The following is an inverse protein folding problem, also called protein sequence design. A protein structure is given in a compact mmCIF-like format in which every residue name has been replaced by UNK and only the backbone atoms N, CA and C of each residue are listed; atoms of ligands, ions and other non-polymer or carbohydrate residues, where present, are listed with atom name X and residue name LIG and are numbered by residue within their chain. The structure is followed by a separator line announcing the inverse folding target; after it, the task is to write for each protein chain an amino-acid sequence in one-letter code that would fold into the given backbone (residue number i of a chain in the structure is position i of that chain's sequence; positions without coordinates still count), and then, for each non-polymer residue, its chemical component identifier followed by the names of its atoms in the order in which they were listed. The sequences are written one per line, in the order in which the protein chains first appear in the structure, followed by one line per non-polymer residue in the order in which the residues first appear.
data_IF_323913105218
#
_entry.id   IF_323913105218
#
_cell.length_a   1.000
_cell.length_b   1.000
_cell.length_c   1.000
_cell.angle_alpha   90.00
_cell.angle_beta   90.00
_cell.angle_gamma   90.00
#
_symmetry.space_group_name_H-M   'P 1'
#
loop_
_entity.id
_entity.type
_entity.pdbx_description
1 polymer ?
#
# COMPACT_ATOMS: atom_id res chain seq x y z
N UNK A 1 37.93 -1.21 -22.84
CA UNK A 1 37.80 -2.37 -22.23
C UNK A 1 35.77 -2.52 -21.82
N UNK A 2 35.38 -3.37 -21.89
CA UNK A 2 34.16 -3.77 -21.16
C UNK A 2 34.35 -4.50 -19.70
N UNK A 3 34.69 -4.37 -18.45
CA UNK A 3 35.54 -5.10 -17.66
C UNK A 3 34.03 -5.91 -16.87
N UNK A 4 34.19 -7.25 -16.77
CA UNK A 4 33.33 -8.14 -15.33
C UNK A 4 34.86 -7.61 -14.15
N UNK A 5 34.61 -6.95 -13.41
CA UNK A 5 35.59 -6.76 -12.30
C UNK A 5 35.09 -7.74 -11.56
N UNK A 6 36.60 -8.71 -11.11
CA UNK A 6 36.05 -10.12 -9.97
C UNK A 6 36.86 -9.52 -8.66
N UNK A 7 37.70 -8.93 -8.61
CA UNK A 7 38.22 -8.57 -6.91
C UNK A 7 39.28 -7.13 -7.06
N UNK A 8 39.33 -6.44 -5.95
CA UNK A 8 39.99 -5.24 -5.95
C UNK A 8 40.75 -5.03 -4.85
N UNK A 9 41.73 -5.37 -5.04
CA UNK A 9 43.12 -5.18 -3.34
C UNK A 9 43.96 -4.14 -4.02
N UNK A 10 44.80 -3.96 -2.63
CA UNK A 10 45.73 -3.06 -2.45
C UNK A 10 47.22 -3.52 -2.63
N UNK A 11 48.31 -2.66 -3.59
CA UNK A 11 49.28 -3.61 -3.91
C UNK A 11 50.36 -2.30 -4.07
N UNK A 12 51.55 -2.29 -3.39
CA UNK A 12 52.47 -0.77 -3.56
C UNK A 12 51.70 0.67 -3.49
N UNK A 13 50.76 0.87 -2.57
CA UNK A 13 49.66 1.93 -2.34
C UNK A 13 49.08 2.09 -3.70
N UNK A 14 48.81 1.69 -4.28
CA UNK A 14 47.43 1.48 -5.35
C UNK A 14 46.43 0.68 -4.90
N UNK A 15 45.92 0.54 -6.17
CA UNK A 15 44.48 0.33 -6.33
C UNK A 15 44.80 -0.84 -7.33
N UNK A 16 44.85 -2.65 -7.40
CA UNK A 16 44.43 -3.44 -8.58
C UNK A 16 43.16 -3.84 -8.71
N UNK A 17 42.74 -3.38 -9.94
CA UNK A 17 41.29 -4.08 -10.10
C UNK A 17 41.79 -5.24 -11.13
N UNK A 18 41.13 -6.43 -10.36
CA UNK A 18 40.81 -7.49 -11.36
C UNK A 18 40.15 -8.00 -12.63
N UNK A 19 40.02 -8.28 -13.41
CA UNK A 19 38.86 -8.72 -14.06
C UNK A 19 38.98 -9.19 -15.91
N UNK A 20 37.98 -9.28 -16.25
CA UNK A 20 38.12 -9.98 -17.16
C UNK A 20 37.71 -8.87 -18.47
N UNK A 21 38.23 -8.38 -20.13
CA UNK A 21 37.90 -7.73 -20.72
C UNK A 21 36.88 -8.12 -21.50
N UNK A 22 35.66 -8.64 -21.12
CA UNK A 22 34.66 -8.97 -22.09
C UNK A 22 34.63 -9.12 -23.86
N UNK A 23 35.14 -8.07 -24.58
CA UNK A 23 35.37 -7.99 -25.72
C UNK A 23 36.19 -8.85 -26.11
N UNK A 24 37.66 -8.88 -25.57
CA UNK A 24 38.70 -9.74 -25.84
C UNK A 24 38.67 -11.22 -25.57
N UNK A 25 38.22 -11.20 -24.16
CA UNK A 25 38.08 -12.46 -23.43
C UNK A 25 39.43 -12.31 -23.02
N UNK A 26 39.92 -11.58 -22.65
CA UNK A 26 41.30 -12.03 -21.89
C UNK A 26 40.98 -11.47 -20.30
N UNK A 27 42.18 -11.79 -19.09
CA UNK A 27 42.01 -11.47 -18.15
C UNK A 27 43.11 -9.98 -17.80
N UNK A 28 42.56 -8.57 -17.45
CA UNK A 28 42.93 -7.70 -17.17
C UNK A 28 43.10 -7.01 -15.87
N UNK A 29 44.73 -6.80 -15.64
CA UNK A 29 44.71 -6.33 -14.29
C UNK A 29 44.77 -4.64 -14.93
N UNK A 30 44.07 -3.95 -13.80
CA UNK A 30 44.51 -2.51 -14.16
C UNK A 30 44.50 -1.81 -12.89
N UNK A 31 45.99 -0.86 -12.82
CA UNK A 31 46.65 -0.53 -11.89
C UNK A 31 45.47 0.97 -11.42
N UNK A 32 45.19 1.39 -10.37
CA UNK A 32 43.73 2.63 -9.85
C UNK A 32 44.47 3.83 -8.86
N UNK A 33 44.52 5.10 -8.83
CA UNK A 33 44.73 5.65 -7.65
C UNK A 33 43.66 5.46 -6.89
N UNK A 34 42.73 5.57 -7.91
CA UNK A 34 40.95 5.93 -7.08
C UNK A 34 39.79 4.99 -8.09
N UNK A 35 39.28 3.97 -7.49
CA UNK A 35 38.69 3.26 -7.70
C UNK A 35 36.86 3.56 -7.16
N UNK A 36 36.10 4.08 -8.14
CA UNK A 36 34.74 4.33 -7.78
C UNK A 36 34.10 3.42 -8.12
N UNK A 37 33.03 2.57 -6.81
CA UNK A 37 32.06 2.32 -7.07
C UNK A 37 30.64 2.50 -7.39
N UNK A 38 29.81 2.53 -8.35
CA UNK A 38 28.31 2.65 -8.88
C UNK A 38 27.46 1.81 -8.42
N UNK A 39 27.41 1.73 -7.18
CA UNK A 39 26.28 0.92 -5.69
C UNK A 39 25.35 1.33 -6.57
N UNK A 40 24.28 0.46 -6.57
CA UNK A 40 22.66 0.31 -6.71
C UNK A 40 22.23 1.27 -5.77
N UNK A 41 21.04 1.93 -6.30
CA UNK A 41 19.99 2.45 -5.04
C UNK A 41 19.29 1.28 -4.18
N UNK A 42 19.14 1.54 -2.99
CA UNK A 42 18.26 0.79 -1.97
C UNK A 42 17.32 1.77 -1.27
N UNK A 43 15.72 1.40 -1.31
CA UNK A 43 14.88 2.18 -0.30
C UNK A 43 15.53 2.67 0.80
N UNK A 44 14.98 4.06 1.16
CA UNK A 44 15.56 4.91 2.29
C UNK A 44 15.45 4.25 3.41
N UNK A 45 16.24 4.62 4.31
CA UNK A 45 15.75 4.35 5.56
C UNK A 45 14.69 5.00 6.50
N UNK A 46 13.84 3.97 6.99
CA UNK A 46 12.24 3.85 7.89
C UNK A 46 11.09 4.46 6.54
N UNK A 47 11.48 3.53 5.50
CA UNK A 47 10.46 2.91 4.48
C UNK A 47 9.28 2.31 5.16
N UNK A 48 9.44 1.11 5.54
CA UNK A 48 8.45 0.30 6.21
C UNK A 48 8.16 0.62 6.96
N UNK A 49 8.28 1.81 8.24
CA UNK A 49 7.34 2.46 9.11
C UNK A 49 6.30 3.28 7.98
N UNK A 50 6.68 4.33 7.43
CA UNK A 50 5.58 4.62 6.33
C UNK A 50 4.81 3.96 5.59
N UNK A 51 5.68 2.81 5.20
CA UNK A 51 4.63 1.85 4.21
C UNK A 51 3.26 1.36 5.45
N UNK A 52 3.82 1.22 7.14
CA UNK A 52 2.79 0.70 8.21
C UNK A 52 2.14 2.20 7.82
N UNK A 53 2.56 3.19 8.13
CA UNK A 53 1.09 4.36 8.90
C UNK A 53 0.53 4.74 7.20
N UNK A 54 1.18 4.60 6.13
CA UNK A 54 -0.05 4.99 5.23
C UNK A 54 -0.55 3.62 4.26
N UNK A 55 -0.73 2.57 4.75
CA UNK A 55 -0.93 1.39 4.29
C UNK A 55 -0.14 1.07 2.88
N UNK A 56 1.04 1.20 2.46
CA UNK A 56 1.52 0.96 1.05
C UNK A 56 2.11 0.01 0.97
N UNK A 57 1.71 -0.85 0.04
CA UNK A 57 1.88 -1.88 -0.52
C UNK A 57 3.65 -1.31 -1.05
N UNK A 58 4.49 -2.43 -1.04
CA UNK A 58 5.85 -2.26 -1.69
C UNK A 58 5.91 -3.64 -1.82
N UNK A 59 7.53 -3.92 -2.56
CA UNK A 59 7.59 -5.25 -3.36
C UNK A 59 9.38 -5.61 -2.51
N UNK A 60 9.33 -7.02 -3.16
CA UNK A 60 10.42 -7.90 -2.08
C UNK A 60 11.82 -6.89 -2.01
N UNK A 61 11.61 -6.05 -2.92
CA UNK A 61 13.52 -4.81 -2.57
C UNK A 61 12.76 -3.28 -1.61
N UNK A 62 12.07 -3.77 -1.29
CA UNK A 62 11.38 -2.25 -0.26
C UNK A 62 11.11 -1.14 -1.00
N UNK A 63 10.61 -1.14 -2.50
CA UNK A 63 9.59 -0.15 -3.21
C UNK A 63 8.63 0.12 -3.13
N UNK A 64 7.86 1.18 -3.06
CA UNK A 64 6.37 1.23 -3.16
C UNK A 64 5.70 0.75 -4.08
N UNK A 65 4.74 0.36 -4.23
CA UNK A 65 3.90 -0.29 -5.65
C UNK A 65 3.19 0.73 -6.12
N UNK A 66 2.94 0.62 -7.27
CA UNK A 66 1.98 1.68 -7.74
C UNK A 66 0.62 0.78 -7.86
N UNK A 67 0.08 1.17 -8.12
CA UNK A 67 -1.60 0.31 -8.39
C UNK A 67 -1.69 -0.27 -9.72
N UNK A 68 -1.30 0.18 -10.95
CA UNK A 68 -0.98 -0.52 -12.02
C UNK A 68 -0.07 0.24 -12.94
N UNK A 69 0.83 -1.04 -13.60
CA UNK A 69 2.47 0.01 -13.95
C UNK A 69 2.26 0.89 -15.38
N UNK A 70 1.09 0.56 -16.26
CA UNK A 70 0.94 1.26 -17.33
C UNK A 70 -0.19 2.21 -17.08
N UNK A 71 -1.58 1.96 -16.36
CA UNK A 71 -2.87 2.91 -16.18
C UNK A 71 -2.60 3.61 -15.20
N UNK A 72 -1.84 3.33 -14.07
CA UNK A 72 -1.88 4.06 -12.79
C UNK A 72 -0.32 4.33 -11.96
N UNK A 73 0.55 4.74 -12.81
CA UNK A 73 1.89 4.36 -12.51
C UNK A 73 2.26 5.28 -11.06
N UNK A 74 1.42 6.39 -11.13
CA UNK A 74 2.01 7.33 -9.86
C UNK A 74 0.74 7.46 -8.82
N UNK A 75 0.02 6.58 -8.80
CA UNK A 75 -1.49 6.24 -7.86
C UNK A 75 -1.12 4.61 -7.04
N UNK A 76 -1.69 4.85 -5.64
CA UNK A 76 -1.51 3.16 -5.26
C UNK A 76 -2.43 3.05 -5.17
N UNK A 77 -3.06 1.72 -4.19
CA UNK A 77 -3.96 1.39 -3.85
C UNK A 77 -4.40 1.48 -2.74
N UNK A 78 -3.93 2.26 -2.19
CA UNK A 78 -4.71 3.33 -1.08
C UNK A 78 -5.04 4.70 -1.39
N UNK A 79 -6.42 4.87 -1.55
CA UNK A 79 -7.10 5.94 -2.22
C UNK A 79 -6.33 6.90 -1.78
N UNK A 80 -5.94 8.37 -2.29
CA UNK A 80 -5.61 10.03 -1.98
C UNK A 80 -3.73 9.94 -1.79
N UNK A 81 -3.54 8.47 -2.05
CA UNK A 81 -1.79 8.33 -1.77
C UNK A 81 -1.13 8.02 -2.89
N UNK A 82 -0.31 9.00 -3.67
CA UNK A 82 0.42 9.02 -4.71
C UNK A 82 1.60 9.01 -4.58
N UNK A 83 2.65 8.09 -5.35
CA UNK A 83 3.75 8.48 -5.61
C UNK A 83 4.67 8.97 -6.64
N UNK A 84 6.18 9.32 -6.16
CA UNK A 84 7.02 10.51 -6.92
C UNK A 84 8.19 9.87 -6.89
N UNK A 85 8.79 9.81 -7.78
CA UNK A 85 10.74 9.66 -7.56
C UNK A 85 11.06 8.66 -7.17
N UNK A 86 12.51 8.29 -6.69
CA UNK A 86 12.88 6.54 -6.47
C UNK A 86 12.54 6.14 -5.04
N UNK A 87 11.11 6.56 -4.31
CA UNK A 87 11.23 5.83 -3.77
C UNK A 87 9.63 4.67 -4.18
N UNK A 88 9.49 4.76 -5.25
CA UNK A 88 8.48 3.54 -6.29
C UNK A 88 9.62 2.72 -6.76
N UNK A 89 10.67 2.92 -7.27
CA UNK A 89 11.65 1.90 -7.60
C UNK A 89 13.01 2.81 -8.37
N UNK A 90 14.17 2.63 -8.35
CA UNK A 90 15.87 2.78 -9.02
C UNK A 90 15.05 3.87 -10.22
N UNK A 91 15.35 5.20 -10.57
CA UNK A 91 15.11 6.14 -11.34
C UNK A 91 16.01 7.12 -11.63
N UNK A 92 15.90 7.80 -12.87
CA UNK A 92 16.87 9.04 -13.26
C UNK A 92 16.15 10.32 -12.44
N UNK A 93 16.89 11.66 -13.01
CA UNK A 93 15.81 12.62 -12.73
C UNK A 93 15.05 12.92 -13.12
N UNK A 94 15.08 13.13 -14.70
CA UNK A 94 13.73 13.56 -15.61
C UNK A 94 12.66 12.62 -15.49
N UNK A 95 12.90 11.24 -14.96
CA UNK A 95 12.01 10.42 -14.80
C UNK A 95 11.06 10.69 -13.39
N UNK A 96 12.05 11.34 -12.38
CA UNK A 96 11.36 11.39 -11.06
C UNK A 96 10.12 12.68 -11.50
N UNK A 97 11.13 13.63 -11.67
CA UNK A 97 10.67 14.90 -12.17
C UNK A 97 9.42 14.64 -12.89
N UNK A 98 9.46 13.88 -13.78
CA UNK A 98 7.74 13.61 -14.53
C UNK A 98 7.34 12.65 -13.71
N UNK A 99 7.16 11.66 -12.88
CA UNK A 99 6.35 11.32 -12.11
C UNK A 99 5.69 12.35 -11.00
N UNK A 100 6.72 13.06 -10.43
CA UNK A 100 5.87 14.45 -9.34
C UNK A 100 5.11 15.62 -10.45
N UNK A 101 4.95 15.46 -11.67
CA UNK A 101 4.53 16.02 -12.48
C UNK A 101 3.34 15.53 -12.31
N UNK A 102 2.70 14.21 -12.88
CA UNK A 102 2.09 13.33 -13.01
C UNK A 102 1.45 12.98 -11.94
N UNK A 103 1.83 13.07 -10.79
CA UNK A 103 1.18 12.43 -9.43
C UNK A 103 0.53 13.99 -9.46
N UNK A 104 0.92 15.11 -9.17
CA UNK A 104 0.54 16.82 -9.03
C UNK A 104 -0.96 16.89 -9.73
N UNK A 105 -0.75 15.95 -11.07
CA UNK A 105 -1.94 16.11 -11.93
C UNK A 105 -3.32 15.70 -11.50
N UNK A 106 -2.45 14.10 -10.97
CA UNK A 106 -3.76 13.22 -10.28
C UNK A 106 -4.30 14.12 -8.95
N UNK A 107 -3.57 14.39 -8.10
CA UNK A 107 -4.35 15.25 -6.60
C UNK A 107 -4.97 16.40 -7.25
N UNK A 108 -4.58 17.00 -8.50
CA UNK A 108 -5.53 18.31 -8.71
C UNK A 108 -7.03 17.24 -9.36
N UNK A 109 -6.68 16.60 -10.08
CA UNK A 109 -7.81 16.30 -10.78
C UNK A 109 -9.12 14.92 -9.37
N UNK A 110 -8.15 14.92 -8.27
CA UNK A 110 -9.02 14.51 -6.97
C UNK A 110 -9.59 15.70 -6.72
N UNK A 111 -9.14 17.03 -6.25
CA UNK A 111 -9.47 18.02 -5.84
C UNK A 111 -10.47 18.82 -6.85
N UNK A 112 -10.53 18.19 -7.75
CA UNK A 112 -11.13 19.54 -9.30
C UNK A 112 -12.98 19.09 -8.79
N UNK A 113 -12.98 18.50 -8.10
CA UNK A 113 -14.80 17.96 -7.89
C UNK A 113 -15.25 18.27 -6.25
N UNK A 114 -16.12 18.81 -6.03
CA UNK A 114 -16.65 19.29 -4.72
C UNK A 114 -17.22 17.91 -3.72
N UNK A 115 -17.31 16.75 -4.77
CA UNK A 115 -17.64 15.37 -4.04
C UNK A 115 -16.73 14.67 -4.72
N UNK A 116 -16.30 13.38 -3.75
CA UNK A 116 -15.77 12.31 -4.21
C UNK A 116 -16.67 10.97 -4.17
N UNK A 117 -16.96 10.54 -5.34
CA UNK A 117 -17.58 9.06 -5.24
C UNK A 117 -16.69 7.79 -5.25
N UNK A 118 -17.46 7.09 -3.97
CA UNK A 118 -16.40 5.91 -3.45
C UNK A 118 -17.03 4.88 -3.51
N UNK A 119 -16.72 3.50 -3.35
CA UNK A 119 -17.39 2.36 -3.59
C UNK A 119 -18.53 1.69 -2.31
N UNK A 120 -19.66 1.45 -2.88
CA UNK A 120 -20.79 1.98 -2.22
C UNK A 120 -20.54 -0.03 -1.11
N UNK A 121 -19.86 -0.41 -1.51
CA UNK A 121 -18.82 -1.75 -0.74
C UNK A 121 -18.56 -1.43 0.73
N UNK A 122 -19.22 -0.97 1.50
CA UNK A 122 -19.44 -0.37 3.28
C UNK A 122 -20.27 -1.29 3.86
N UNK A 123 -19.19 -1.89 5.23
CA UNK A 123 -19.68 -2.56 6.18
C UNK A 123 -21.50 -1.55 6.83
N UNK A 124 -22.56 -2.23 6.99
CA UNK A 124 -23.57 -2.05 8.05
C UNK A 124 -24.12 -2.43 9.04
N UNK A 125 -24.42 -1.90 9.85
CA UNK A 125 -25.02 -2.48 11.39
C UNK A 125 -25.95 -2.80 11.29
N UNK A 126 -26.69 -4.13 11.45
CA UNK A 126 -28.11 -4.37 12.30
C UNK A 126 -27.98 -3.55 13.67
N UNK A 127 -29.02 -2.11 13.82
CA UNK A 127 -29.04 -2.22 15.35
C UNK A 127 -29.92 -2.74 15.98
N UNK A 128 -30.66 -3.53 15.57
CA UNK A 128 -31.85 -4.11 16.44
C UNK A 128 -30.84 -5.69 17.02
N UNK A 129 -30.09 -6.18 16.10
CA UNK A 129 -29.40 -7.24 16.40
C UNK A 129 -27.72 -7.40 17.40
N UNK A 130 -27.51 -6.23 16.77
CA UNK A 130 -26.25 -5.56 17.00
C UNK A 130 -26.14 -5.91 18.95
N UNK A 131 -25.12 -6.34 19.71
CA UNK A 131 -24.99 -6.54 20.95
C UNK A 131 -24.18 -5.54 21.69
N UNK A 132 -23.67 -4.53 21.25
CA UNK A 132 -22.58 -4.01 21.50
C UNK A 132 -21.32 -4.30 22.09
N UNK A 133 -20.87 -5.61 21.97
CA UNK A 133 -19.76 -6.15 22.12
C UNK A 133 -18.28 -5.33 21.59
N UNK A 134 -18.26 -4.79 21.01
CA UNK A 134 -17.20 -3.70 20.24
C UNK A 134 -16.17 -4.49 19.99
N UNK A 135 -16.35 -5.74 19.81
CA UNK A 135 -15.09 -6.30 18.72
C UNK A 135 -15.11 -6.37 17.35
N UNK A 136 -15.89 -5.46 17.08
CA UNK A 136 -15.97 -4.90 15.57
C UNK A 136 -14.54 -3.73 15.69
N UNK A 137 -14.64 -3.02 16.61
CA UNK A 137 -14.03 -1.73 16.65
C UNK A 137 -12.64 -2.10 16.64
N UNK A 138 -12.04 -3.09 17.49
CA UNK A 138 -10.97 -3.28 17.54
C UNK A 138 -10.01 -4.16 16.50
N UNK A 139 -10.94 -4.49 15.48
CA UNK A 139 -10.30 -5.79 14.31
C UNK A 139 -10.11 -4.48 13.13
N UNK A 140 -11.54 -3.37 13.29
CA UNK A 140 -11.26 -2.34 11.93
C UNK A 140 -9.49 -1.61 11.93
N UNK A 141 -9.12 -1.94 11.00
CA UNK A 141 -7.83 -1.21 10.83
C UNK A 141 -7.79 0.70 10.26
N UNK A 142 -9.48 0.92 9.56
CA UNK A 142 -9.57 2.58 9.65
C UNK A 142 -9.92 3.12 10.62
N UNK A 143 -10.26 2.55 12.27
CA UNK A 143 -11.21 3.31 12.35
C UNK A 143 -12.51 3.79 12.76
N UNK A 144 -13.10 2.96 11.27
CA UNK A 144 -14.42 3.03 10.88
C UNK A 144 -15.49 2.80 11.78
N UNK A 145 -15.50 2.35 13.03
CA UNK A 145 -16.61 1.86 13.70
C UNK A 145 -16.59 2.92 15.12
N UNK A 146 -17.97 3.56 15.41
CA UNK A 146 -18.47 4.39 15.96
C UNK A 146 -19.01 3.84 17.10
N UNK A 147 -19.22 4.47 18.44
CA UNK A 147 -20.23 3.35 19.53
C UNK A 147 -21.93 4.89 19.45
N UNK A 148 -22.60 3.89 19.14
CA UNK A 148 -24.28 4.85 19.27
C UNK A 148 -24.78 4.33 20.09
N UNK A 149 -25.45 5.70 20.67
CA UNK A 149 -26.19 5.28 22.00
C UNK A 149 -28.00 5.01 20.85
N UNK A 150 -28.59 4.14 21.55
CA UNK A 150 -29.96 4.12 21.37
C UNK A 150 -30.82 4.92 22.31
N UNK A 151 -31.24 6.08 22.12
CA UNK A 151 -32.51 6.56 22.97
C UNK A 151 -34.06 6.44 23.09
N UNK A 152 -34.37 6.25 24.53
CA UNK A 152 -36.21 6.01 24.22
C UNK A 152 -36.02 7.67 23.57
N UNK A 153 -38.15 7.74 23.77
CA UNK A 153 -38.46 8.51 23.85
C UNK A 153 -38.34 9.60 25.24
N UNK A 154 -37.76 9.29 25.96
CA UNK A 154 -37.16 10.67 27.33
C UNK A 154 -36.31 10.80 27.48
N UNK A 155 -35.26 9.89 26.23
CA UNK A 155 -33.89 10.16 26.49
C UNK A 155 -33.09 9.32 27.03
N UNK A 156 -33.64 8.55 27.95
CA UNK A 156 -32.95 7.07 28.65
C UNK A 156 -32.21 6.44 27.14
N UNK A 157 -30.75 6.55 27.65
CA UNK A 157 -30.06 5.20 27.30
C UNK A 157 -30.75 3.91 27.40
N UNK A 158 -31.11 3.03 25.91
CA UNK A 158 -31.46 2.10 25.91
C UNK A 158 -30.32 0.78 25.65
N UNK A 159 -29.78 1.16 24.63
CA UNK A 159 -28.38 0.44 24.52
C UNK A 159 -27.33 1.68 24.04
N UNK A 160 -26.70 0.46 23.79
CA UNK A 160 -25.07 0.97 23.11
C UNK A 160 -25.04 -0.05 21.82
N UNK A 161 -24.53 0.10 20.57
CA UNK A 161 -24.69 -0.77 19.49
C UNK A 161 -23.57 0.08 18.66
N UNK A 162 -22.53 -0.73 17.54
CA UNK A 162 -22.28 -0.28 16.67
C UNK A 162 -22.59 0.58 15.34
N UNK A 163 -21.64 1.61 14.98
CA UNK A 163 -22.44 1.84 13.90
C UNK A 163 -20.97 2.20 13.06
N UNK A 164 -21.04 2.20 11.22
CA UNK A 164 -20.06 1.99 10.36
C UNK A 164 -19.99 3.92 10.44
N UNK A 165 -18.66 4.10 10.32
CA UNK A 165 -18.38 5.67 9.11
C UNK A 165 -18.59 4.72 7.95
N UNK A 166 -18.98 5.82 7.24
CA UNK A 166 -19.03 5.37 5.62
C UNK A 166 -17.80 6.17 5.22
N UNK A 167 -17.77 7.53 5.83
CA UNK A 167 -15.89 8.05 5.21
C UNK A 167 -15.46 7.34 5.39
N UNK A 168 -14.90 6.36 6.38
CA UNK A 168 -13.86 5.56 6.63
C UNK A 168 -13.40 4.31 6.59
N UNK A 169 -14.93 3.49 6.09
CA UNK A 169 -14.92 2.26 5.85
C UNK A 169 -14.52 2.19 4.01
N UNK A 170 -13.19 1.28 4.28
CA UNK A 170 -12.92 0.86 2.49
C UNK A 170 -13.46 -0.83 2.92
N UNK A 171 -14.48 -1.33 3.54
CA UNK A 171 -15.25 -2.43 2.87
C UNK A 171 -14.25 -3.72 2.90
N UNK A 172 -13.18 -3.78 4.07
CA UNK A 172 -12.66 -4.74 3.92
C UNK A 172 -13.28 -5.90 4.40
N UNK A 173 -14.84 -6.02 4.97
CA UNK A 173 -14.97 -6.99 5.89
C UNK A 173 -14.55 -7.80 7.20
N UNK A 174 -13.59 -7.38 7.72
CA UNK A 174 -12.81 -7.87 9.08
C UNK A 174 -13.89 -7.49 10.22
N UNK A 175 -14.83 -6.66 9.98
CA UNK A 175 -15.81 -6.52 10.89
C UNK A 175 -17.28 -7.58 11.08
N UNK A 176 -17.39 -8.09 9.34
CA UNK A 176 -18.53 -8.58 9.33
C UNK A 176 -17.87 -10.23 9.82
N UNK A 177 -16.68 -10.25 9.41
CA UNK A 177 -16.43 -11.78 10.07
C UNK A 177 -15.93 -11.85 11.08
N UNK A 178 -15.82 -10.66 11.78
CA UNK A 178 -15.68 -10.81 13.24
C UNK A 178 -16.92 -11.30 14.53
N UNK A 179 -17.65 -10.35 13.63
CA UNK A 179 -19.57 -10.41 14.48
C UNK A 179 -20.01 -11.57 14.71
N UNK A 180 -19.91 -11.97 15.93
CA UNK A 180 -20.38 -13.65 16.42
C UNK A 180 -21.84 -13.58 16.15
N UNK A 181 -22.95 -12.25 16.14
CA UNK A 181 -23.97 -12.16 16.11
C UNK A 181 -24.36 -11.94 14.65
N UNK A 182 -23.50 -12.07 14.11
CA UNK A 182 -23.95 -11.35 12.64
C UNK A 182 -24.64 -10.42 12.39
N UNK A 183 -25.08 -9.33 13.31
CA UNK A 183 -24.82 -8.07 13.17
C UNK A 183 -24.78 -7.09 12.38
N UNK A 184 -23.19 -7.69 11.55
CA UNK A 184 -22.39 -6.73 10.55
C UNK A 184 -22.14 -7.25 9.15
N UNK A 185 -23.13 -6.70 8.22
CA UNK A 185 -22.79 -7.27 6.74
C UNK A 185 -21.94 -6.01 5.77
N UNK A 186 -21.82 -6.90 4.87
CA UNK A 186 -21.24 -5.88 3.77
C UNK A 186 -21.73 -6.07 2.67
N UNK A 187 -22.00 -4.29 2.40
CA UNK A 187 -22.54 -4.19 1.25
C UNK A 187 -22.48 -4.75 0.11
N UNK A 188 -22.61 -5.49 -1.21
CA UNK A 188 -22.52 -6.23 -1.98
C UNK A 188 -21.66 -7.57 -1.86
N UNK A 189 -21.52 -8.20 -0.34
CA UNK A 189 -21.13 -9.16 -0.18
C UNK A 189 -21.68 -9.64 0.95
N UNK A 190 -22.92 -10.17 1.00
CA UNK A 190 -23.69 -10.08 2.14
C UNK A 190 -23.94 -11.92 2.49
N UNK A 191 -24.11 -12.34 3.48
CA UNK A 191 -23.74 -13.92 4.00
C UNK A 191 -24.13 -15.08 2.99
N UNK A 192 -26.02 -14.13 2.71
CA UNK A 192 -26.30 -14.63 1.71
C UNK A 192 -25.80 -14.95 0.26
N UNK A 193 -25.34 -13.87 -0.21
CA UNK A 193 -24.39 -13.78 -1.73
C UNK A 193 -23.29 -14.59 -1.59
N UNK A 194 -22.60 -14.55 -0.35
CA UNK A 194 -21.55 -15.61 -0.64
C UNK A 194 -21.81 -16.93 -0.28
N UNK A 195 -22.77 -17.64 0.32
CA UNK A 195 -23.49 -18.99 0.59
C UNK A 195 -23.70 -18.98 -0.81
N UNK A 196 -24.06 -18.15 -1.74
CA UNK A 196 -24.69 -18.70 -3.08
C UNK A 196 -23.47 -18.86 -3.61
N UNK A 197 -22.81 -18.14 -4.11
CA UNK A 197 -21.68 -17.94 -4.38
C UNK A 197 -20.98 -19.95 -4.72
N UNK A 198 -20.73 -20.35 -3.31
CA UNK A 198 -20.28 -21.02 -2.79
C UNK A 198 -21.17 -22.96 -3.23
N UNK A 199 -22.40 -22.57 -3.09
CA UNK A 199 -23.41 -23.31 -3.51
C UNK A 199 -23.19 -23.82 -5.24
N UNK A 200 -23.44 -22.46 -5.97
CA UNK A 200 -23.26 -22.36 -7.64
C UNK A 200 -21.53 -22.98 -7.99
N UNK A 201 -20.33 -22.84 -6.89
CA UNK A 201 -19.49 -23.90 -7.57
C UNK A 201 -19.28 -24.99 -7.00
N UNK A 202 -20.43 -25.36 -6.49
CA UNK A 202 -20.44 -26.67 -5.79
C UNK A 202 -21.31 -28.15 -6.66
N UNK A 203 -21.29 -27.57 -7.75
CA UNK A 203 -21.88 -27.82 -8.81
C UNK A 203 -21.70 -28.33 -10.13
#
# INVERSE_FOLDING_TARGET
IRGRVSRIYESNGKLIVCGMDTLSGKLVEVEADLVVLATAMRPADGFEELARKLRLPYDEYGFFSEAHPKLRPVETNTAGVFLAGACQAPKDIPESVAQASAAAAKVMSLFSMPTIEREPTIAEVNEMTCTGCFDCERVCPYNAIERKEIKDRRGNIIKVVASVNPGLCEGCGACAGTCRNKSITLKGFNDEQVFAQLVSASV
#
